data_IF_750468516088
#
_entry.id   IF_750468516088
#
_cell.length_a   1.000
_cell.length_b   1.000
_cell.length_c   1.000
_cell.angle_alpha   90.00
_cell.angle_beta   90.00
_cell.angle_gamma   90.00
#
_symmetry.space_group_name_H-M   'P 1'
#
loop_
_entity.id
_entity.type
_entity.pdbx_description
1 polymer ?
#
# COMPACT_ATOMS: atom_id res chain seq x y z
N UNK A 1 51.30 -22.64 -67.70
CA UNK A 1 51.25 -21.82 -66.84
C UNK A 1 49.99 -21.39 -66.26
N UNK A 2 49.78 -21.98 -64.74
CA UNK A 2 49.34 -22.41 -63.47
C UNK A 2 48.69 -20.85 -63.36
N UNK A 3 47.22 -20.57 -63.30
CA UNK A 3 46.86 -19.28 -62.84
C UNK A 3 46.40 -20.00 -61.60
N UNK A 4 46.43 -19.08 -60.69
CA UNK A 4 45.93 -19.45 -59.17
C UNK A 4 44.33 -18.79 -59.51
N UNK A 5 43.01 -19.16 -59.30
CA UNK A 5 42.33 -18.96 -58.70
C UNK A 5 41.63 -18.30 -57.20
N UNK A 6 41.88 -17.25 -56.88
CA UNK A 6 41.03 -16.65 -55.26
C UNK A 6 39.71 -16.51 -55.27
N UNK A 7 39.04 -17.83 -54.51
CA UNK A 7 38.08 -17.64 -54.06
C UNK A 7 37.68 -16.51 -53.08
N UNK A 8 36.50 -15.59 -53.65
CA UNK A 8 36.73 -14.71 -52.67
C UNK A 8 35.37 -14.63 -51.95
N UNK A 9 35.86 -14.52 -50.68
CA UNK A 9 34.90 -14.79 -49.57
C UNK A 9 33.49 -13.55 -49.87
N UNK A 10 32.53 -14.35 -50.00
CA UNK A 10 31.38 -13.32 -49.75
C UNK A 10 30.83 -12.90 -48.42
N UNK A 11 31.39 -11.45 -48.01
CA UNK A 11 30.37 -11.70 -46.59
C UNK A 11 29.20 -10.92 -46.90
N UNK A 12 28.12 -12.11 -46.26
CA UNK A 12 26.92 -11.77 -46.49
C UNK A 12 26.63 -10.80 -44.93
N UNK A 13 25.93 -9.44 -45.66
CA UNK A 13 25.57 -8.23 -45.31
C UNK A 13 24.48 -8.95 -44.08
N UNK A 14 24.62 -8.58 -43.16
CA UNK A 14 23.23 -8.50 -42.12
C UNK A 14 22.05 -7.75 -43.08
N UNK A 15 20.76 -8.53 -42.64
CA UNK A 15 19.90 -8.08 -42.86
C UNK A 15 19.10 -6.83 -42.46
N UNK A 16 19.40 -5.74 -43.29
CA UNK A 16 19.04 -3.96 -43.15
C UNK A 16 17.93 -3.96 -41.73
N UNK A 17 18.07 -4.76 -40.89
CA UNK A 17 16.45 -4.02 -39.90
C UNK A 17 16.37 -3.11 -39.64
N UNK A 18 15.51 -2.06 -40.22
CA UNK A 18 14.49 -1.11 -39.78
C UNK A 18 14.68 -0.86 -38.49
N UNK A 19 15.17 0.06 -37.63
CA UNK A 19 15.13 -0.10 -36.11
C UNK A 19 13.80 0.46 -36.03
N UNK A 20 12.67 -0.08 -34.94
CA UNK A 20 11.61 0.41 -34.90
C UNK A 20 11.65 1.22 -34.38
N UNK A 21 10.53 2.26 -34.95
CA UNK A 21 10.45 3.86 -34.36
C UNK A 21 8.91 4.11 -33.15
N UNK A 22 9.37 4.95 -31.95
CA UNK A 22 8.26 5.07 -30.53
C UNK A 22 7.71 6.29 -31.41
N UNK A 23 7.02 6.10 -30.52
CA UNK A 23 5.79 7.69 -30.25
C UNK A 23 6.45 8.44 -29.26
N UNK A 24 6.09 9.41 -29.54
CA UNK A 24 6.41 10.88 -28.91
C UNK A 24 6.73 9.96 -26.93
N UNK A 25 7.49 10.59 -26.46
CA UNK A 25 8.00 9.92 -25.10
C UNK A 25 8.57 8.54 -24.82
N UNK A 26 8.13 7.62 -26.17
CA UNK A 26 8.81 6.32 -25.99
C UNK A 26 10.45 6.62 -26.06
N UNK A 27 10.79 5.68 -25.73
CA UNK A 27 12.71 5.20 -25.89
C UNK A 27 13.03 4.11 -26.27
N UNK A 28 14.52 3.75 -27.12
CA UNK A 28 14.58 2.76 -27.79
C UNK A 28 15.48 1.64 -26.89
N UNK A 29 15.29 0.63 -26.87
CA UNK A 29 15.70 0.03 -25.36
C UNK A 29 16.50 -1.34 -26.55
N UNK A 30 17.98 -1.27 -26.20
CA UNK A 30 18.34 -2.45 -26.56
C UNK A 30 18.45 -3.52 -25.62
N UNK A 31 18.02 -4.77 -25.99
CA UNK A 31 17.88 -6.22 -25.12
C UNK A 31 19.08 -6.51 -25.03
N UNK A 32 19.58 -6.78 -23.82
CA UNK A 32 20.59 -7.62 -22.87
C UNK A 32 20.40 -8.75 -22.48
N UNK A 33 21.54 -9.64 -22.58
CA UNK A 33 21.56 -11.12 -22.05
C UNK A 33 20.72 -11.26 -20.85
N UNK A 34 19.61 -12.07 -20.92
CA UNK A 34 18.76 -12.10 -19.78
C UNK A 34 17.57 -11.72 -19.58
N UNK A 35 17.55 -10.49 -20.53
CA UNK A 35 15.69 -10.03 -20.61
C UNK A 35 14.91 -11.26 -21.18
N UNK A 36 13.83 -11.00 -20.70
CA UNK A 36 12.41 -11.28 -20.89
C UNK A 36 11.38 -9.75 -21.14
N UNK A 37 10.16 -10.14 -22.32
CA UNK A 37 9.37 -8.82 -22.59
C UNK A 37 8.96 -8.85 -21.14
N UNK A 38 8.65 -9.82 -20.33
CA UNK A 38 8.00 -9.70 -18.71
C UNK A 38 8.98 -8.55 -17.92
N UNK A 39 10.23 -8.83 -17.57
CA UNK A 39 11.84 -8.51 -17.10
C UNK A 39 11.37 -6.48 -17.39
N UNK A 40 11.40 -6.64 -19.01
CA UNK A 40 11.41 -5.59 -19.59
C UNK A 40 10.29 -4.75 -19.61
N UNK A 41 9.12 -5.12 -19.51
CA UNK A 41 7.72 -4.33 -19.81
C UNK A 41 7.40 -3.97 -17.64
N UNK A 42 7.86 -4.73 -16.93
CA UNK A 42 7.91 -4.54 -15.35
C UNK A 42 8.75 -3.36 -14.99
N UNK A 43 10.03 -3.45 -15.54
CA UNK A 43 10.60 -2.30 -15.46
C UNK A 43 10.64 -1.13 -15.91
N UNK A 44 9.64 -1.09 -16.54
CA UNK A 44 9.19 0.59 -17.57
C UNK A 44 7.60 0.39 -17.07
N UNK A 45 6.78 -0.09 -16.15
CA UNK A 45 5.72 0.13 -15.71
C UNK A 45 4.62 -0.23 -16.51
N UNK A 46 4.63 -0.96 -17.67
CA UNK A 46 4.08 -1.35 -19.18
C UNK A 46 3.51 -2.75 -18.77
N UNK A 47 2.70 -3.01 -19.31
CA UNK A 47 2.08 -4.85 -19.87
C UNK A 47 2.79 -5.25 -20.88
N UNK A 48 2.90 -6.22 -20.69
CA UNK A 48 3.83 -7.28 -22.01
C UNK A 48 2.87 -7.41 -23.46
N UNK A 49 1.78 -7.15 -23.13
CA UNK A 49 0.84 -6.68 -24.01
C UNK A 49 0.99 -5.62 -24.87
N UNK A 50 0.88 -4.36 -23.91
CA UNK A 50 1.31 -3.19 -24.78
C UNK A 50 2.85 -3.03 -25.50
N UNK A 51 3.67 -3.85 -24.58
CA UNK A 51 5.37 -3.89 -25.47
C UNK A 51 5.26 -3.93 -26.45
N UNK A 52 4.32 -5.65 -26.43
CA UNK A 52 4.14 -6.20 -28.30
C UNK A 52 3.71 -5.23 -28.84
N UNK A 53 2.67 -4.43 -28.73
CA UNK A 53 1.49 -3.71 -30.00
C UNK A 53 2.63 -2.90 -30.33
N UNK A 54 3.33 -2.39 -29.83
CA UNK A 54 4.29 -1.77 -30.24
C UNK A 54 5.69 -1.79 -30.60
N UNK A 55 5.85 -3.10 -30.76
CA UNK A 55 6.81 -4.34 -31.09
C UNK A 55 6.20 -4.96 -32.01
N UNK A 56 5.60 -4.97 -33.12
CA UNK A 56 4.75 -5.99 -34.27
C UNK A 56 5.81 -6.84 -34.79
N UNK A 57 6.97 -6.66 -34.80
CA UNK A 57 8.11 -7.27 -35.36
C UNK A 57 8.35 -8.65 -33.68
N UNK A 58 8.47 -8.38 -33.28
CA UNK A 58 8.52 -9.78 -31.85
C UNK A 58 7.40 -10.54 -31.99
N UNK A 59 7.33 -11.89 -32.54
CA UNK A 59 6.95 -13.17 -33.01
C UNK A 59 6.99 -13.61 -31.57
N UNK A 60 5.93 -14.13 -30.49
CA UNK A 60 5.74 -14.66 -29.63
C UNK A 60 6.34 -13.88 -28.31
N UNK A 61 6.89 -14.98 -27.66
CA UNK A 61 7.97 -13.69 -26.57
C UNK A 61 9.50 -14.21 -27.04
N UNK A 62 10.01 -13.58 -27.84
CA UNK A 62 11.19 -14.52 -27.94
C UNK A 62 11.25 -12.92 -28.47
N UNK A 63 13.02 -12.76 -27.97
CA UNK A 63 13.88 -11.40 -28.45
C UNK A 63 15.15 -11.69 -27.58
N UNK A 64 16.17 -11.18 -28.71
CA UNK A 64 17.20 -11.68 -29.10
C UNK A 64 18.25 -10.69 -28.12
N UNK A 65 19.41 -10.67 -27.79
CA UNK A 65 20.93 -9.95 -27.31
C UNK A 65 20.84 -8.91 -28.46
N UNK A 66 21.40 -7.45 -27.89
CA UNK A 66 21.25 -6.51 -29.17
C UNK A 66 20.11 -6.16 -30.16
N UNK A 67 18.75 -6.77 -29.76
CA UNK A 67 17.63 -6.75 -30.71
C UNK A 67 17.31 -5.05 -29.75
N UNK A 68 16.80 -4.10 -30.53
CA UNK A 68 16.01 -3.01 -30.10
C UNK A 68 14.26 -3.55 -30.22
N UNK A 69 14.14 -2.39 -29.39
CA UNK A 69 12.38 -2.70 -28.61
C UNK A 69 12.18 -1.42 -29.02
N UNK A 70 11.35 -0.93 -29.34
CA UNK A 70 10.46 0.27 -28.72
C UNK A 70 9.61 0.22 -27.77
N UNK A 71 10.10 0.97 -26.38
CA UNK A 71 9.42 1.11 -24.86
C UNK A 71 8.23 2.21 -25.21
N UNK A 72 7.11 2.02 -25.46
CA UNK A 72 6.44 3.43 -25.47
C UNK A 72 6.14 3.62 -24.10
N UNK A 73 5.69 5.20 -23.92
CA UNK A 73 5.42 5.58 -22.70
C UNK A 73 4.62 5.22 -21.78
N UNK A 74 4.78 4.88 -20.69
CA UNK A 74 3.02 3.91 -19.86
C UNK A 74 1.57 4.46 -20.38
N UNK A 75 1.11 5.99 -20.66
CA UNK A 75 0.55 6.51 -21.38
C UNK A 75 -0.25 6.03 -22.53
N UNK A 76 0.68 5.33 -23.11
CA UNK A 76 0.43 5.12 -24.47
C UNK A 76 -0.34 3.91 -24.60
N UNK A 77 -0.22 2.91 -23.48
CA UNK A 77 -0.64 1.63 -23.26
C UNK A 77 -1.71 1.44 -22.65
N UNK A 78 -2.57 2.44 -22.08
CA UNK A 78 -3.72 2.38 -21.44
C UNK A 78 -4.51 3.27 -22.74
N UNK A 79 -5.85 2.50 -23.03
CA UNK A 79 -6.62 2.91 -23.37
C UNK A 79 -7.45 4.59 -22.93
N UNK A 80 -7.04 5.71 -24.11
CA UNK A 80 -7.43 6.80 -23.68
C UNK A 80 -9.49 6.31 -23.20
N UNK A 81 -9.40 6.94 -21.84
CA UNK A 81 -10.51 6.82 -21.24
C UNK A 81 -12.19 7.72 -22.56
N UNK A 82 -13.05 7.29 -21.98
CA UNK A 82 -14.01 8.04 -23.02
C UNK A 82 -14.62 9.07 -21.28
N UNK A 83 -14.80 10.18 -21.61
CA UNK A 83 -15.76 10.94 -21.35
C UNK A 83 -17.23 11.16 -20.90
N UNK A 84 -18.29 11.43 -20.04
CA UNK A 84 -19.43 12.01 -20.11
C UNK A 84 -19.82 13.04 -20.50
N UNK A 85 -21.04 13.72 -21.14
CA UNK A 85 -20.64 15.21 -21.51
C UNK A 85 -20.95 15.84 -20.69
N UNK A 86 -19.54 17.17 -20.72
CA UNK A 86 -19.14 18.11 -19.91
C UNK A 86 -18.03 18.01 -19.10
N UNK A 87 -17.33 16.39 -19.46
CA UNK A 87 -16.21 15.84 -18.77
C UNK A 87 -14.96 16.61 -19.81
N UNK A 88 -14.03 16.56 -19.29
CA UNK A 88 -12.40 16.80 -20.09
C UNK A 88 -11.68 15.41 -19.95
N UNK A 89 -10.51 15.06 -20.86
CA UNK A 89 -9.82 14.46 -20.72
C UNK A 89 -8.12 15.32 -20.59
N UNK A 90 -7.69 14.89 -18.84
CA UNK A 90 -6.61 15.57 -18.45
C UNK A 90 -5.39 14.66 -18.94
N UNK A 91 -4.27 15.11 -19.06
CA UNK A 91 -3.01 14.69 -19.25
C UNK A 91 -2.16 15.02 -17.99
N UNK A 92 -2.15 13.72 -17.20
CA UNK A 92 -1.43 13.49 -15.82
C UNK A 92 0.04 14.16 -16.53
N UNK A 93 0.25 14.95 -15.42
CA UNK A 93 1.37 16.06 -15.09
C UNK A 93 2.69 15.37 -14.38
N UNK A 94 4.10 15.72 -14.51
CA UNK A 94 5.27 15.46 -13.43
C UNK A 94 4.55 15.50 -11.98
N UNK A 95 4.76 14.81 -10.89
CA UNK A 95 3.94 15.18 -9.88
C UNK A 95 2.95 15.17 -9.49
N UNK A 96 1.96 14.83 -10.33
CA UNK A 96 0.45 14.92 -9.84
C UNK A 96 0.31 13.54 -9.65
N UNK A 97 -0.92 13.69 -8.89
CA UNK A 97 -1.50 12.61 -7.51
C UNK A 97 -2.99 12.68 -7.95
N UNK A 98 -3.33 11.25 -8.47
CA UNK A 98 -5.28 11.31 -8.57
C UNK A 98 -5.41 12.17 -6.90
N UNK A 99 -5.50 12.52 -5.85
CA UNK A 99 -5.51 13.68 -4.81
C UNK A 99 -5.48 14.72 -5.33
N UNK A 100 -4.29 15.28 -5.66
CA UNK A 100 -4.44 16.75 -6.38
C UNK A 100 -5.29 16.83 -7.51
N UNK A 101 -5.23 15.76 -8.55
CA UNK A 101 -6.05 16.15 -9.43
C UNK A 101 -7.52 16.37 -9.16
N UNK A 102 -8.21 15.77 -7.88
CA UNK A 102 -9.48 15.35 -8.01
C UNK A 102 -9.50 16.90 -7.22
N UNK A 103 -8.61 17.34 -6.63
CA UNK A 103 -8.85 18.60 -5.55
C UNK A 103 -8.85 19.69 -6.39
N UNK A 104 -8.08 19.88 -7.86
CA UNK A 104 -7.84 20.83 -8.42
C UNK A 104 -8.89 21.14 -9.31
N UNK A 105 -9.94 19.48 -9.58
CA UNK A 105 -10.93 20.08 -10.43
C UNK A 105 -12.18 20.09 -9.81
N UNK A 106 -12.23 20.16 -8.44
CA UNK A 106 -13.10 20.47 -7.27
C UNK A 106 -14.33 19.22 -7.26
N UNK A 107 -13.77 18.23 -7.49
CA UNK A 107 -14.16 16.90 -7.69
C UNK A 107 -13.52 15.66 -6.57
N UNK A 108 -14.60 14.67 -6.05
CA UNK A 108 -14.67 13.66 -5.06
C UNK A 108 -13.41 13.16 -5.72
N UNK A 109 -12.41 12.23 -5.03
CA UNK A 109 -11.01 11.34 -5.32
C UNK A 109 -11.83 10.05 -5.79
N UNK A 110 -12.74 9.55 -5.03
CA UNK A 110 -13.54 8.42 -5.39
C UNK A 110 -14.10 8.40 -6.71
N UNK A 111 -14.97 9.34 -7.07
CA UNK A 111 -15.63 9.74 -7.98
C UNK A 111 -14.49 9.91 -9.55
N UNK A 112 -13.16 10.12 -8.96
CA UNK A 112 -12.23 10.50 -10.03
C UNK A 112 -12.22 9.10 -10.33
N UNK A 113 -11.87 8.06 -9.53
CA UNK A 113 -11.80 6.68 -9.46
C UNK A 113 -12.53 5.79 -10.48
N UNK A 114 -14.18 6.53 -9.61
CA UNK A 114 -14.80 5.65 -10.77
C UNK A 114 -15.24 5.80 -12.27
N UNK A 115 -15.00 7.04 -12.50
CA UNK A 115 -14.73 7.42 -14.07
C UNK A 115 -13.20 7.12 -14.76
N UNK A 116 -12.73 6.71 -14.15
CA UNK A 116 -11.08 5.91 -14.52
C UNK A 116 -10.53 4.28 -13.83
N UNK A 117 -11.25 3.95 -13.96
CA UNK A 117 -11.82 2.30 -13.83
C UNK A 117 -9.85 1.57 -14.02
N UNK A 118 -9.84 2.30 -15.54
CA UNK A 118 -8.21 1.48 -16.15
C UNK A 118 -7.17 1.79 -15.26
N UNK A 119 -7.39 2.62 -13.71
CA UNK A 119 -6.39 2.83 -12.91
C UNK A 119 -6.14 1.91 -11.82
N UNK A 120 -5.52 1.52 -11.43
CA UNK A 120 -5.38 0.26 -10.56
C UNK A 120 -4.40 1.14 -9.23
N UNK A 121 -5.43 1.35 -8.28
CA UNK A 121 -5.41 1.65 -6.81
C UNK A 121 -4.89 3.53 -7.05
N UNK A 122 -3.69 3.98 -6.72
CA UNK A 122 -3.07 5.31 -7.06
C UNK A 122 -2.45 5.84 -7.93
N UNK A 123 -1.88 4.47 -8.90
CA UNK A 123 -0.62 4.84 -9.79
C UNK A 123 -1.18 5.46 -10.82
N UNK A 124 -0.53 6.44 -11.00
CA UNK A 124 -0.59 6.99 -12.24
C UNK A 124 0.78 7.79 -12.45
N UNK A 125 1.01 7.60 -14.28
CA UNK A 125 2.48 7.95 -14.69
C UNK A 125 2.05 9.46 -15.85
N UNK A 126 3.09 10.41 -15.63
CA UNK A 126 3.15 11.49 -16.33
C UNK A 126 2.92 10.98 -17.89
N UNK A 127 1.82 12.28 -18.61
CA UNK A 127 1.60 11.90 -20.07
C UNK A 127 0.05 10.91 -19.98
N UNK A 128 -0.07 10.47 -18.97
CA UNK A 128 -1.68 9.38 -19.16
C UNK A 128 -2.62 9.92 -18.54
N UNK A 129 -3.83 9.72 -19.73
CA UNK A 129 -5.22 10.74 -19.64
C UNK A 129 -5.85 10.11 -18.76
N UNK A 130 -6.57 10.99 -18.26
CA UNK A 130 -7.65 10.76 -16.91
C UNK A 130 -8.78 11.28 -17.89
N UNK A 131 -9.76 10.68 -17.88
CA UNK A 131 -11.52 10.92 -17.47
C UNK A 131 -11.41 12.18 -16.57
N UNK A 132 -11.60 13.71 -16.66
CA UNK A 132 -12.30 14.20 -15.52
C UNK A 132 -13.50 14.43 -15.57
N UNK A 133 -14.87 13.80 -15.11
CA UNK A 133 -16.08 14.06 -15.03
C UNK A 133 -16.36 15.55 -14.71
N UNK A 134 -17.38 16.17 -15.16
CA UNK A 134 -18.30 17.15 -14.63
C UNK A 134 -18.76 17.36 -13.19
N UNK A 135 -18.18 18.20 -12.54
CA UNK A 135 -18.78 17.87 -10.64
C UNK A 135 -20.12 17.48 -10.45
N UNK A 136 -21.17 17.98 -11.47
CA UNK A 136 -22.76 17.50 -11.49
C UNK A 136 -22.77 16.01 -11.64
N UNK A 137 -21.87 15.23 -11.86
CA UNK A 137 -21.66 14.07 -12.20
C UNK A 137 -20.87 13.01 -11.15
N UNK A 138 -20.21 13.99 -10.21
CA UNK A 138 -19.54 13.81 -9.26
C UNK A 138 -20.71 13.49 -7.84
N UNK A 139 -21.70 14.39 -8.04
CA UNK A 139 -22.88 14.75 -6.68
C UNK A 139 -23.17 13.10 -6.68
N UNK A 140 -22.58 12.90 -5.08
CA UNK A 140 -23.75 11.24 -4.76
C UNK A 140 -25.03 11.53 -4.92
N UNK A 141 -25.64 10.94 -5.50
CA UNK A 141 -27.04 10.71 -5.51
C UNK A 141 -26.90 10.72 -3.94
N UNK A 142 -27.46 11.61 -2.58
CA UNK A 142 -27.89 11.06 -1.58
C UNK A 142 -28.21 10.20 -0.88
N UNK A 143 -27.25 9.03 -0.67
CA UNK A 143 -27.89 7.77 -0.03
C UNK A 143 -28.16 8.88 0.85
N UNK A 144 -29.96 8.71 1.72
CA UNK A 144 -30.31 9.38 2.62
C UNK A 144 -29.29 8.70 4.05
N UNK A 145 -28.46 9.20 4.66
CA UNK A 145 -28.25 8.71 5.94
C UNK A 145 -29.01 7.88 6.64
N UNK A 146 -29.26 6.59 7.46
CA UNK A 146 -29.94 6.07 8.14
C UNK A 146 -30.65 7.39 8.94
N UNK A 147 -32.05 6.95 9.43
CA UNK A 147 -32.69 7.87 10.12
C UNK A 147 -31.95 8.38 11.85
N UNK A 148 -31.59 9.75 11.24
CA UNK A 148 -31.26 10.73 12.77
C UNK A 148 -30.32 10.93 12.17
N UNK A 149 -29.23 10.16 11.45
CA UNK A 149 -28.32 11.12 10.93
C UNK A 149 -27.86 12.14 9.77
N UNK A 150 -27.09 12.89 10.14
CA UNK A 150 -26.91 13.91 8.70
C UNK A 150 -25.99 14.02 8.16
N UNK A 151 -25.75 14.29 6.87
CA UNK A 151 -24.63 14.53 5.84
C UNK A 151 -23.42 15.51 6.25
N UNK A 152 -22.14 15.05 6.45
CA UNK A 152 -20.98 15.88 6.88
C UNK A 152 -20.54 15.80 4.93
N UNK A 153 -20.05 16.70 4.73
CA UNK A 153 -18.35 16.42 3.42
C UNK A 153 -17.63 17.01 3.94
N UNK A 154 -16.25 15.76 4.18
CA UNK A 154 -15.47 15.94 4.41
C UNK A 154 -14.47 17.19 3.94
N UNK A 155 -13.28 17.76 4.87
CA UNK A 155 -12.63 18.68 4.57
C UNK A 155 -11.54 18.87 4.61
N UNK A 156 -10.37 19.60 3.51
CA UNK A 156 -8.72 19.40 4.37
C UNK A 156 -8.48 19.14 5.63
N UNK A 157 -8.06 18.26 5.53
CA UNK A 157 -7.19 17.91 6.91
C UNK A 157 -8.38 17.25 8.02
N UNK A 158 -9.41 17.06 7.66
CA UNK A 158 -10.18 15.87 8.78
C UNK A 158 -9.51 14.72 8.58
N UNK A 159 -10.24 14.03 9.62
CA UNK A 159 -10.00 12.70 10.22
C UNK A 159 -11.48 12.07 10.55
N UNK A 160 -11.86 10.79 10.69
CA UNK A 160 -12.90 10.42 10.86
C UNK A 160 -12.51 10.71 12.85
N UNK A 161 -11.64 10.77 13.23
CA UNK A 161 -11.15 11.34 14.34
C UNK A 161 -11.83 12.56 15.28
N UNK A 162 -11.26 13.62 14.43
CA UNK A 162 -11.75 14.78 14.54
C UNK A 162 -13.08 15.56 14.36
N UNK A 163 -13.52 15.01 13.13
CA UNK A 163 -14.95 14.56 13.17
C UNK A 163 -15.91 13.86 14.00
N UNK A 164 -15.51 12.60 14.68
CA UNK A 164 -16.18 12.30 15.55
C UNK A 164 -16.13 13.09 17.17
N UNK A 165 -15.13 13.35 17.06
CA UNK A 165 -14.88 14.90 18.33
C UNK A 165 -15.63 15.90 18.11
N UNK A 166 -15.75 16.53 17.31
CA UNK A 166 -16.51 17.58 16.47
C UNK A 166 -18.40 17.70 17.32
N UNK A 167 -18.57 15.98 16.55
CA UNK A 167 -19.88 15.97 17.34
C UNK A 167 -20.40 15.29 18.08
N UNK A 168 -19.10 14.95 18.91
CA UNK A 168 -19.35 14.54 20.38
C UNK A 168 -19.56 12.87 20.61
N UNK A 169 -19.12 12.47 19.40
CA UNK A 169 -19.46 10.94 18.98
C UNK A 169 -18.32 10.30 18.92
N UNK A 170 -18.33 9.09 19.85
CA UNK A 170 -16.81 7.86 19.67
C UNK A 170 -16.73 7.74 18.40
N UNK A 171 -15.26 7.58 17.97
CA UNK A 171 -15.14 7.40 16.87
C UNK A 171 -15.47 5.88 15.98
N UNK A 172 -15.60 5.05 16.62
CA UNK A 172 -16.08 3.63 16.61
C UNK A 172 -17.38 4.04 15.95
N UNK A 173 -18.70 4.59 16.86
CA UNK A 173 -19.56 4.88 16.44
C UNK A 173 -19.69 5.07 15.33
N UNK A 174 -19.09 6.60 14.87
CA UNK A 174 -19.10 7.01 13.34
C UNK A 174 -18.83 6.37 12.01
N UNK A 175 -17.55 4.81 12.76
CA UNK A 175 -16.88 4.37 11.73
C UNK A 175 -18.10 3.55 11.27
N UNK A 176 -18.65 2.69 12.22
CA UNK A 176 -19.60 1.41 12.27
C UNK A 176 -21.16 2.00 11.62
N UNK A 177 -21.49 3.55 12.06
CA UNK A 177 -22.29 4.65 11.04
C UNK A 177 -22.00 4.90 9.71
N UNK A 178 -20.87 4.33 9.04
CA UNK A 178 -20.81 4.40 7.63
C UNK A 178 -19.63 2.91 7.20
N UNK A 179 -20.76 2.34 7.08
CA UNK A 179 -19.94 0.91 6.81
C UNK A 179 -19.84 0.88 5.04
N UNK A 180 -20.08 2.07 3.85
CA UNK A 180 -19.62 2.20 2.77
C UNK A 180 -18.26 2.37 2.96
N UNK A 181 -17.25 3.06 3.94
CA UNK A 181 -15.86 3.36 4.00
C UNK A 181 -14.89 2.50 4.58
N UNK A 182 -14.51 1.21 3.80
CA UNK A 182 -13.78 0.57 3.53
C UNK A 182 -12.67 0.47 4.55
N UNK A 183 -12.13 1.59 4.73
CA UNK A 183 -10.69 2.12 5.24
C UNK A 183 -11.38 3.35 6.18
N UNK A 184 -10.99 3.61 7.25
CA UNK A 184 -11.45 4.69 8.19
C UNK A 184 -10.52 5.67 8.04
N UNK A 185 -9.40 5.08 7.99
CA UNK A 185 -8.25 6.11 8.17
C UNK A 185 -7.89 6.70 6.80
N UNK A 186 -8.70 6.38 5.85
CA UNK A 186 -8.80 7.11 4.33
C UNK A 186 -9.75 7.83 3.96
N UNK A 187 -10.11 8.73 4.63
CA UNK A 187 -11.37 9.63 4.14
C UNK A 187 -10.37 11.04 3.69
N UNK A 188 -11.52 11.37 2.14
CA UNK A 188 -10.84 12.26 1.37
C UNK A 188 -11.53 13.56 1.12
N UNK A 189 -10.60 15.11 1.28
CA UNK A 189 -12.15 16.19 0.98
C UNK A 189 -13.00 15.93 -0.21
N UNK A 190 -14.33 16.31 0.49
CA UNK A 190 -15.41 15.77 -0.88
C UNK A 190 -16.46 15.18 -0.46
N UNK A 191 -15.65 13.96 0.37
CA UNK A 191 -16.54 12.65 0.75
C UNK A 191 -17.08 13.16 1.34
N UNK A 192 -18.56 12.39 1.54
CA UNK A 192 -19.38 12.52 2.29
C UNK A 192 -19.82 11.12 3.03
N UNK A 193 -19.79 11.99 4.63
CA UNK A 193 -19.69 10.68 5.58
C UNK A 193 -21.29 10.77 6.21
N UNK A 194 -21.93 9.96 6.75
CA UNK A 194 -22.80 10.16 7.90
C UNK A 194 -22.68 10.12 9.28
N UNK A 195 -22.63 11.37 9.89
CA UNK A 195 -23.35 11.55 11.24
C UNK A 195 -24.05 10.72 11.75
N UNK A 196 -23.73 10.35 13.03
CA UNK A 196 -25.23 9.28 13.62
C UNK A 196 -25.23 10.62 14.83
N UNK A 197 -26.72 10.89 14.99
CA UNK A 197 -27.45 11.10 16.42
C UNK A 197 -26.36 10.88 17.35
N UNK A 198 -26.41 11.28 18.27
CA UNK A 198 -25.79 10.52 19.71
C UNK A 198 -26.59 9.32 20.44
N UNK A 199 -27.61 9.35 20.20
CA UNK A 199 -28.80 8.05 20.83
C UNK A 199 -28.17 7.02 19.86
N UNK A 200 -27.66 6.89 18.55
CA UNK A 200 -27.44 5.65 17.71
C UNK A 200 -25.98 4.89 18.52
N UNK A 201 -25.08 5.73 19.59
CA UNK A 201 -24.06 5.69 19.42
C UNK A 201 -23.93 5.06 21.01
N UNK A 202 -24.73 5.35 22.37
CA UNK A 202 -25.28 4.18 23.28
C UNK A 202 -24.80 3.08 23.33
N UNK A 203 -25.20 2.33 22.40
CA UNK A 203 -24.52 0.69 22.74
C UNK A 203 -23.31 0.39 22.66
N UNK A 204 -22.61 1.23 22.27
CA UNK A 204 -21.07 0.55 21.71
C UNK A 204 -20.65 -0.30 23.19
N UNK A 205 -20.24 -1.85 22.94
CA UNK A 205 -19.68 -2.24 23.60
C UNK A 205 -18.64 -1.62 23.91
N UNK A 206 -17.53 -1.27 24.90
CA UNK A 206 -16.31 -1.12 24.78
C UNK A 206 -15.66 -2.18 25.15
N UNK A 207 -14.31 -1.99 25.02
CA UNK A 207 -13.41 -3.53 25.28
C UNK A 207 -13.76 -3.93 26.30
N UNK A 208 -13.99 -5.18 27.21
CA UNK A 208 -14.14 -5.69 28.80
C UNK A 208 -12.84 -5.56 29.34
N UNK A 209 -12.29 -4.90 30.48
CA UNK A 209 -10.82 -4.93 31.36
C UNK A 209 -11.22 -6.23 31.77
N UNK A 210 -9.96 -6.59 32.37
CA UNK A 210 -10.08 -7.64 33.62
C UNK A 210 -10.20 -6.95 34.72
N UNK A 211 -10.40 -7.20 36.28
CA UNK A 211 -10.73 -5.79 37.70
C UNK A 211 -9.39 -5.77 37.82
N UNK A 212 -9.09 -4.15 37.76
CA UNK A 212 -8.22 -3.38 38.15
C UNK A 212 -7.10 -2.95 36.94
N UNK A 213 -7.86 -3.44 35.66
CA UNK A 213 -7.80 -2.70 34.25
C UNK A 213 -8.50 -1.61 34.40
N UNK A 214 -8.30 -0.89 32.86
CA UNK A 214 -8.89 0.08 33.04
C UNK A 214 -9.02 0.94 31.36
N UNK A 215 -10.27 1.75 30.75
CA UNK A 215 -10.16 2.68 29.52
C UNK A 215 -9.19 3.08 28.89
N UNK A 216 -8.46 2.92 27.95
CA UNK A 216 -7.89 3.92 27.35
C UNK A 216 -7.77 4.75 26.30
N UNK A 217 -8.07 5.84 26.05
CA UNK A 217 -8.38 6.60 24.77
C UNK A 217 -7.18 7.26 23.60
N UNK A 218 -6.60 6.10 22.85
CA UNK A 218 -5.67 6.81 22.51
C UNK A 218 -5.56 7.80 21.62
N UNK A 219 -4.21 8.88 21.62
CA UNK A 219 -3.97 9.85 21.38
C UNK A 219 -3.21 10.15 20.16
N UNK A 220 -2.91 11.21 19.59
CA UNK A 220 -2.16 11.45 18.43
C UNK A 220 -0.71 11.35 18.62
N UNK A 221 -0.56 10.45 18.14
CA UNK A 221 1.22 10.03 18.36
C UNK A 221 1.69 8.92 18.98
N UNK A 222 0.54 8.07 19.49
CA UNK A 222 0.28 6.87 20.21
C UNK A 222 0.70 5.72 19.60
N UNK A 223 1.63 4.55 20.14
CA UNK A 223 1.55 3.14 19.86
C UNK A 223 1.41 2.45 20.83
N UNK A 224 1.20 1.00 20.23
CA UNK A 224 0.77 0.06 21.55
C UNK A 224 2.08 0.04 22.56
N UNK A 225 3.24 0.49 21.66
CA UNK A 225 4.59 0.11 22.40
C UNK A 225 4.51 1.16 24.15
N UNK A 226 4.55 2.50 22.70
CA UNK A 226 4.38 3.56 24.05
C UNK A 226 3.81 3.45 25.04
N UNK A 227 2.19 3.43 25.08
CA UNK A 227 1.10 2.83 25.72
C UNK A 227 1.65 2.06 26.80
N UNK A 228 2.29 0.96 26.01
CA UNK A 228 2.28 -0.26 26.73
C UNK A 228 3.66 0.22 28.08
N UNK A 229 4.85 0.55 27.68
CA UNK A 229 5.94 1.27 28.36
C UNK A 229 5.31 2.25 29.80
N UNK A 230 4.51 3.18 28.89
CA UNK A 230 3.93 4.30 29.98
C UNK A 230 3.07 3.70 31.13
N UNK A 231 2.46 2.55 30.99
CA UNK A 231 1.62 2.14 31.64
C UNK A 231 2.34 1.03 32.63
N UNK A 232 3.50 0.72 31.81
CA UNK A 232 4.51 -0.26 32.99
C UNK A 232 4.38 -1.99 32.26
N UNK A 233 3.47 -1.66 31.78
CA UNK A 233 3.23 -3.21 30.86
C UNK A 233 3.54 -4.22 29.91
N UNK A 234 4.13 -4.94 29.77
CA UNK A 234 5.04 -5.84 28.74
C UNK A 234 3.78 -5.54 27.15
N UNK A 235 4.34 -5.14 25.92
CA UNK A 235 3.62 -5.14 24.78
C UNK A 235 2.91 -5.96 24.15
N UNK A 236 3.51 -7.43 24.44
CA UNK A 236 2.90 -8.62 24.01
C UNK A 236 1.35 -8.41 25.14
N UNK A 237 1.46 -8.00 26.24
CA UNK A 237 0.32 -8.44 27.29
C UNK A 237 -0.63 -7.26 26.60
N UNK A 238 -0.67 -6.55 26.13
CA UNK A 238 -1.28 -5.03 25.78
C UNK A 238 -1.99 -5.92 24.55
N UNK A 239 -1.25 -5.97 23.85
CA UNK A 239 -1.59 -6.57 22.42
C UNK A 239 -2.88 -7.44 23.18
N UNK A 240 -2.95 -8.58 23.64
CA UNK A 240 -3.58 -9.88 24.36
C UNK A 240 -5.02 -9.56 24.42
N UNK A 241 -4.63 -8.52 25.44
CA UNK A 241 -6.02 -7.84 26.31
C UNK A 241 -6.49 -6.72 25.53
N UNK A 242 -6.36 -6.85 23.76
CA UNK A 242 -7.08 -5.71 23.01
C UNK A 242 -7.22 -7.08 21.70
N UNK A 243 -7.83 -7.75 21.84
CA UNK A 243 -8.18 -8.74 20.60
C UNK A 243 -8.71 -8.38 19.11
N UNK A 244 -9.64 -7.41 19.98
CA UNK A 244 -10.64 -6.62 18.78
C UNK A 244 -9.28 -5.39 17.91
N UNK A 245 -8.22 -5.38 18.20
CA UNK A 245 -7.36 -4.44 17.27
C UNK A 245 -6.74 -6.04 16.45
N UNK A 246 -6.92 -5.81 15.51
CA UNK A 246 -5.97 -7.36 13.92
C UNK A 246 -4.70 -6.34 13.97
N UNK A 247 -4.14 -5.61 13.67
CA UNK A 247 -3.12 -4.90 13.74
C UNK A 247 -2.71 -4.02 14.61
N UNK A 248 -1.48 -4.61 15.92
CA UNK A 248 -1.22 -3.65 16.67
C UNK A 248 -0.73 -2.39 15.92
N UNK A 249 0.17 -2.09 15.14
CA UNK A 249 0.71 -1.27 14.53
C UNK A 249 -0.06 -0.16 13.79
N UNK A 250 -1.52 0.10 13.81
CA UNK A 250 -2.29 0.68 13.31
C UNK A 250 -3.48 1.08 14.51
N UNK A 251 -3.06 1.60 15.57
CA UNK A 251 -3.85 2.15 16.45
C UNK A 251 -4.53 3.94 15.95
N UNK A 252 -5.66 3.82 15.79
CA UNK A 252 -6.04 5.41 15.87
C UNK A 252 -6.28 6.29 17.21
N UNK A 253 -5.88 8.03 16.86
CA UNK A 253 -6.49 8.62 18.20
C UNK A 253 -7.65 8.53 17.74
N UNK A 254 -8.58 8.26 19.34
CA UNK A 254 -9.51 8.29 19.35
C UNK A 254 -10.45 6.63 19.71
N UNK A 255 -9.61 5.59 19.09
CA UNK A 255 -9.85 4.35 19.66
C UNK A 255 -9.42 3.92 21.03
N UNK A 256 -10.13 3.20 21.85
CA UNK A 256 -10.43 2.52 23.29
C UNK A 256 -9.64 1.41 23.07
N UNK A 257 -8.52 1.70 24.32
CA UNK A 257 -8.20 -0.02 24.21
C UNK A 257 -8.42 0.07 25.98
N UNK A 258 -8.16 -1.43 25.90
CA UNK A 258 -7.99 -2.05 27.73
C UNK A 258 -6.60 -1.85 28.01
N UNK A 259 -6.43 -1.37 28.93
CA UNK A 259 -5.26 -1.20 29.99
C UNK A 259 -5.64 -2.55 31.09
N UNK A 260 -4.85 -3.64 30.60
CA UNK A 260 -4.55 -4.21 32.04
C UNK A 260 -4.16 -3.92 33.33
N UNK A 261 -4.48 -4.78 34.36
CA UNK A 261 -3.17 -4.14 35.61
C UNK A 261 -2.14 -5.20 35.58
N UNK A 262 -0.98 -4.27 36.03
CA UNK A 262 0.31 -4.83 35.57
C UNK A 262 0.17 -6.89 36.19
N UNK A 263 -0.49 -6.61 37.58
CA UNK A 263 -0.84 -7.90 37.64
C UNK A 263 -1.31 -9.30 37.05
N UNK A 264 -1.94 -8.81 36.10
CA UNK A 264 -2.41 -9.58 35.21
C UNK A 264 -1.39 -9.66 33.48
N UNK A 265 -0.54 -9.03 34.28
CA UNK A 265 0.36 -9.51 32.56
C UNK A 265 2.08 -10.50 33.21
N UNK A 266 1.89 -10.89 34.85
CA UNK A 266 2.58 -11.57 35.35
C UNK A 266 2.63 -12.58 35.00
N UNK A 267 1.71 -13.61 34.93
CA UNK A 267 1.41 -14.71 34.30
C UNK A 267 2.08 -15.37 33.12
N UNK A 268 2.42 -14.11 32.30
CA UNK A 268 2.67 -15.17 30.99
C UNK A 268 4.33 -15.44 30.78
N UNK A 269 4.11 -16.79 30.29
CA UNK A 269 5.73 -17.41 29.96
C UNK A 269 6.08 -16.47 29.20
N UNK A 270 7.08 -15.67 28.96
CA UNK A 270 7.70 -15.15 27.65
C UNK A 270 8.28 -16.40 26.85
N UNK A 271 7.66 -15.83 25.47
CA UNK A 271 7.71 -16.79 24.43
C UNK A 271 9.39 -17.49 24.81
N UNK A 272 9.17 -18.66 24.75
CA UNK A 272 10.18 -19.66 25.24
C UNK A 272 11.29 -20.20 23.59
N UNK A 273 12.24 -19.24 23.81
CA UNK A 273 12.67 -20.02 22.55
C UNK A 273 13.39 -21.41 22.18
N UNK A 274 12.95 -21.80 21.12
CA UNK A 274 14.00 -23.47 21.18
C UNK A 274 15.09 -23.26 21.69
N UNK A 275 15.44 -24.52 21.88
CA UNK A 275 17.04 -24.97 22.99
C UNK A 275 18.02 -24.05 21.96
N UNK A 276 18.65 -23.33 22.68
CA UNK A 276 19.95 -22.98 22.74
C UNK A 276 19.84 -21.14 21.89
N UNK A 277 18.36 -20.66 21.22
CA UNK A 277 18.11 -19.46 21.25
C UNK A 277 17.79 -18.87 22.22
N UNK A 278 18.08 -17.30 22.35
CA UNK A 278 17.89 -16.07 23.22
C UNK A 278 16.87 -14.99 22.73
N UNK A 279 16.35 -14.75 23.79
CA UNK A 279 15.50 -13.35 23.82
C UNK A 279 15.90 -12.31 23.72
N UNK A 280 15.34 -11.41 22.02
CA UNK A 280 15.56 -10.09 22.31
C UNK A 280 14.56 -9.17 22.00
N UNK A 281 14.48 -8.40 23.19
CA UNK A 281 13.30 -7.23 22.46
C UNK A 281 14.01 -6.35 21.57
N UNK A 282 12.98 -6.06 20.57
CA UNK A 282 12.78 -5.21 19.42
C UNK A 282 13.09 -3.63 19.55
N UNK A 283 14.05 -2.97 19.64
CA UNK A 283 14.31 -1.77 19.68
C UNK A 283 13.73 -0.73 18.61
N UNK A 284 13.72 0.48 19.13
CA UNK A 284 13.38 1.82 18.41
C UNK A 284 13.87 1.68 16.90
N UNK A 285 13.96 1.38 15.83
CA UNK A 285 14.79 1.65 14.89
C UNK A 285 15.11 -0.05 14.00
N UNK A 286 14.92 -1.13 15.02
CA UNK A 286 14.89 -2.03 14.47
C UNK A 286 14.65 -3.07 13.25
N UNK A 287 14.76 -3.60 12.38
CA UNK A 287 14.40 -4.29 11.43
C UNK A 287 14.65 -5.95 11.40
N UNK A 288 14.13 -6.74 10.68
CA UNK A 288 14.79 -7.99 11.20
C UNK A 288 15.94 -8.63 10.79
N UNK A 289 16.52 -7.70 9.19
CA UNK A 289 17.74 -7.59 8.91
C UNK A 289 18.67 -7.14 9.78
N UNK A 290 18.66 -5.95 10.21
CA UNK A 290 19.87 -5.12 10.95
C UNK A 290 19.78 -6.20 12.75
N UNK A 291 18.70 -7.15 13.03
CA UNK A 291 18.81 -7.60 14.07
C UNK A 291 19.71 -8.96 13.76
N UNK A 292 19.11 -9.37 12.35
CA UNK A 292 20.09 -10.75 12.14
C UNK A 292 21.58 -10.01 11.42
N UNK A 293 22.43 -9.36 10.99
CA UNK A 293 23.20 -8.99 10.73
C UNK A 293 23.87 -8.52 12.25
N UNK A 294 23.35 -8.10 13.21
CA UNK A 294 23.96 -7.52 14.29
C UNK A 294 24.67 -9.40 14.84
N UNK A 295 23.52 -10.30 15.17
CA UNK A 295 23.86 -11.53 15.80
C UNK A 295 24.34 -12.71 14.93
N UNK A 296 24.91 -12.37 13.44
CA UNK A 296 25.74 -12.60 12.49
C UNK A 296 25.03 -13.85 12.14
N UNK A 297 23.81 -14.15 11.96
CA UNK A 297 22.64 -14.87 11.42
C UNK A 297 22.06 -14.75 10.03
N UNK A 298 21.77 -15.49 8.96
CA UNK A 298 21.34 -14.89 7.92
C UNK A 298 19.61 -14.90 8.20
N UNK A 299 19.08 -13.66 7.96
CA UNK A 299 18.01 -13.38 7.70
C UNK A 299 16.71 -14.10 7.68
N UNK A 300 16.78 -15.06 6.44
CA UNK A 300 15.90 -15.75 6.54
C UNK A 300 16.32 -17.23 7.77
N UNK A 301 17.79 -17.31 8.29
CA UNK A 301 17.04 -18.26 9.54
C UNK A 301 16.63 -17.42 10.96
N UNK A 302 16.78 -16.26 10.65
CA UNK A 302 15.87 -15.46 11.82
C UNK A 302 14.02 -15.55 11.70
N UNK A 303 13.58 -14.97 10.44
CA UNK A 303 12.38 -15.03 10.01
C UNK A 303 12.02 -16.87 10.25
N UNK A 304 12.58 -17.81 10.02
CA UNK A 304 12.34 -19.04 9.97
C UNK A 304 12.19 -19.39 11.27
N UNK A 305 12.98 -18.89 12.35
CA UNK A 305 13.10 -18.98 14.27
C UNK A 305 12.02 -18.21 14.76
N UNK A 306 11.37 -17.47 14.13
CA UNK A 306 9.86 -16.66 14.58
C UNK A 306 8.92 -16.72 14.02
N UNK A 307 8.25 -17.83 13.77
CA UNK A 307 6.88 -18.04 12.78
C UNK A 307 5.47 -17.65 13.19
N UNK A 308 5.85 -16.84 14.68
CA UNK A 308 4.63 -16.21 15.10
C UNK A 308 4.94 -14.75 14.79
N UNK A 309 5.76 -13.98 13.65
CA UNK A 309 5.56 -13.40 13.18
C UNK A 309 5.13 -13.12 11.46
N UNK A 310 3.87 -12.95 11.27
CA UNK A 310 3.52 -12.79 9.91
C UNK A 310 3.87 -12.21 9.04
N UNK A 311 4.79 -11.00 9.35
CA UNK A 311 5.31 -10.44 8.45
C UNK A 311 6.50 -9.67 8.96
N UNK A 312 7.21 -10.03 8.15
CA UNK A 312 9.07 -9.84 8.89
C UNK A 312 9.34 -8.57 8.85
N UNK A 313 8.68 -7.79 7.86
CA UNK A 313 9.02 -6.05 7.85
C UNK A 313 8.08 -5.29 8.46
N UNK A 314 7.12 -6.16 9.60
CA UNK A 314 6.17 -5.44 10.52
C UNK A 314 6.70 -5.68 11.96
N UNK A 315 7.70 -5.57 12.31
CA UNK A 315 8.10 -5.68 13.72
C UNK A 315 8.05 -4.63 14.65
N UNK A 316 7.52 -4.38 15.85
CA UNK A 316 7.25 -3.28 16.63
C UNK A 316 8.26 -3.49 17.77
N UNK A 317 9.03 -2.27 18.44
CA UNK A 317 9.95 -2.17 19.24
C UNK A 317 8.53 -2.42 20.65
N UNK A 318 9.60 -3.29 21.62
CA UNK A 318 9.15 -3.91 22.46
C UNK A 318 8.60 -5.54 22.34
N UNK A 319 8.06 -5.50 20.78
CA UNK A 319 8.42 -7.08 20.45
C UNK A 319 9.90 -8.32 21.12
N UNK A 320 9.32 -9.31 21.56
CA UNK A 320 10.48 -10.25 21.63
C UNK A 320 10.59 -11.15 20.49
N UNK A 321 11.46 -11.53 19.94
CA UNK A 321 12.15 -12.20 19.09
C UNK A 321 12.95 -12.92 19.57
N UNK A 322 13.00 -14.75 19.07
CA UNK A 322 13.76 -15.67 19.45
C UNK A 322 15.54 -15.92 18.14
N UNK A 323 16.38 -15.28 18.54
CA UNK A 323 17.13 -15.56 17.99
C UNK A 323 18.10 -16.65 18.34
N UNK A 324 18.18 -17.56 17.33
CA UNK A 324 18.91 -18.85 16.71
C UNK A 324 20.18 -19.22 17.17
N UNK A 325 20.59 -19.78 18.03
CA UNK A 325 21.97 -19.91 17.73
C UNK A 325 22.93 -20.14 16.26
N UNK A 326 24.16 -19.76 16.34
CA UNK A 326 24.71 -19.28 14.85
C UNK A 326 24.48 -21.41 14.27
N UNK A 327 24.82 -21.74 15.13
CA UNK A 327 24.69 -24.09 14.75
C UNK A 327 23.56 -24.37 14.43
N UNK A 328 22.56 -23.43 14.37
CA UNK A 328 20.66 -23.60 14.06
C UNK A 328 20.47 -23.24 12.76
N UNK A 329 21.76 -22.54 12.14
CA UNK A 329 21.60 -21.67 10.58
C UNK A 329 21.93 -22.02 9.84
N UNK A 330 22.69 -23.24 9.92
CA UNK A 330 23.64 -24.03 9.25
C UNK A 330 22.81 -25.32 8.25
#
# INVERSE_FOLDING_TARGET
MSEKGESKVETTQAPNLTQPTCPPGGILYTVRSGDTLFSIANRFGISVECLRRFNPQVVGDQIFPGQVLCIPPASACVPTPTCPPGGILYTVQPGDTLFSIANRFGIPLDCLRRFNPQVVGDQIFPGQVLCIPPASACVPTPVPCPPGGILYTVRAGDTMFNIANRFGIPLDCLIRFNPQIPNPNLIFPGQVLCIPPASACVTTPQPQCPPGGFLYTVRAGDTMFNIANRFGIPLDCLIRFNPQIPNPNQINPGQVLCIPPASACVTTPQPQCPPGGILYTVRAGDTMFNIANRFGIPLDCLIRFNPQIPNPNQINPGQVLCIPPSSACR
#
